data_IF_107445358468
#
_entry.id   IF_107445358468
#
_cell.length_a   1.000
_cell.length_b   1.000
_cell.length_c   1.000
_cell.angle_alpha   90.00
_cell.angle_beta   90.00
_cell.angle_gamma   90.00
#
_symmetry.space_group_name_H-M   'P 1'
#
loop_
_entity.id
_entity.type
_entity.pdbx_description
1 polymer ?
#
# COMPACT_ATOMS: atom_id res chain seq x y z
N UNK A 1 27.78 -5.07 5.74
CA UNK A 1 27.22 -5.96 7.06
C UNK A 1 26.78 -7.20 6.19
N UNK A 2 26.85 -8.04 7.06
CA UNK A 2 26.31 -9.36 6.02
C UNK A 2 24.70 -9.32 6.02
N UNK A 3 24.28 -10.25 5.70
CA UNK A 3 22.80 -10.53 5.78
C UNK A 3 21.97 -11.08 7.04
N UNK A 4 23.44 -11.98 7.58
CA UNK A 4 23.48 -12.51 9.20
C UNK A 4 23.28 -11.58 9.99
N UNK A 5 23.94 -10.48 9.83
CA UNK A 5 24.43 -9.44 10.69
C UNK A 5 22.88 -8.45 10.90
N UNK A 6 22.84 -8.20 9.92
CA UNK A 6 20.97 -7.37 9.56
C UNK A 6 19.87 -8.48 10.11
N UNK A 7 19.41 -9.31 10.12
CA UNK A 7 19.11 -10.22 10.86
C UNK A 7 19.03 -10.55 12.31
N UNK A 8 19.64 -10.20 12.38
CA UNK A 8 20.85 -10.33 14.06
C UNK A 8 19.72 -8.98 14.54
N UNK A 9 20.44 -8.07 13.92
CA UNK A 9 19.92 -6.63 14.38
C UNK A 9 18.40 -6.20 14.26
N UNK A 10 17.88 -6.58 13.33
CA UNK A 10 16.31 -6.87 13.39
C UNK A 10 15.73 -7.74 14.71
N UNK A 11 16.35 -8.96 14.87
CA UNK A 11 16.16 -9.87 15.77
C UNK A 11 16.27 -9.05 17.45
N UNK A 12 16.45 -8.82 17.38
CA UNK A 12 17.62 -7.89 18.58
C UNK A 12 17.21 -6.66 18.86
N UNK A 13 15.85 -5.90 18.22
CA UNK A 13 15.40 -4.81 18.06
C UNK A 13 16.37 -3.29 18.09
N UNK A 14 17.65 -4.46 17.65
CA UNK A 14 18.71 -3.18 17.14
C UNK A 14 18.53 -2.29 16.16
N UNK A 15 17.83 -2.55 14.87
CA UNK A 15 17.84 -2.16 13.67
C UNK A 15 15.97 -1.52 13.71
N UNK A 16 15.59 -0.34 13.93
CA UNK A 16 14.46 0.16 13.30
C UNK A 16 14.46 0.66 11.83
N UNK A 17 13.59 0.40 11.25
CA UNK A 17 13.46 0.69 9.68
C UNK A 17 12.54 0.05 9.08
N UNK A 18 12.93 -0.22 7.53
CA UNK A 18 12.26 -0.92 6.59
C UNK A 18 13.56 -1.77 6.04
N UNK A 19 13.55 -3.06 5.79
CA UNK A 19 15.09 -4.03 4.77
C UNK A 19 13.97 -4.59 3.80
N UNK A 20 14.44 -4.54 2.42
CA UNK A 20 14.33 -5.07 1.43
C UNK A 20 15.21 -6.18 1.06
N UNK A 21 14.57 -7.36 1.05
CA UNK A 21 15.06 -9.09 1.46
C UNK A 21 14.06 -9.93 0.16
N UNK A 22 15.06 -10.51 0.35
CA UNK A 22 14.67 -12.16 -0.60
C UNK A 22 14.14 -13.02 0.86
N UNK A 23 12.57 -13.52 1.20
CA UNK A 23 12.12 -14.38 2.62
C UNK A 23 11.58 -15.19 1.80
N UNK A 24 11.49 -16.13 2.27
CA UNK A 24 10.33 -17.63 2.41
C UNK A 24 10.23 -18.10 3.77
N UNK A 25 8.98 -18.94 3.27
CA UNK A 25 9.03 -20.05 4.19
C UNK A 25 9.85 -21.36 3.96
N UNK A 26 10.26 -22.01 5.30
CA UNK A 26 10.98 -23.32 4.97
C UNK A 26 9.77 -24.39 4.34
N UNK A 27 10.49 -25.50 3.73
CA UNK A 27 9.49 -26.56 3.49
C UNK A 27 8.73 -27.53 4.79
N UNK A 28 9.76 -27.37 5.55
CA UNK A 28 8.62 -28.03 6.93
C UNK A 28 7.66 -27.01 7.86
N UNK A 29 7.74 -25.74 7.22
CA UNK A 29 6.63 -24.92 7.88
C UNK A 29 5.66 -24.64 6.55
N UNK A 30 5.80 -25.20 5.42
CA UNK A 30 4.51 -24.95 4.64
C UNK A 30 3.32 -25.13 4.66
N UNK A 31 3.13 -26.56 5.44
CA UNK A 31 2.08 -26.81 6.13
C UNK A 31 1.15 -26.17 7.18
N UNK A 32 1.79 -25.65 7.76
CA UNK A 32 1.63 -24.79 8.65
C UNK A 32 0.61 -23.22 8.38
N UNK A 33 1.36 -22.54 7.24
CA UNK A 33 0.94 -21.44 6.19
C UNK A 33 0.10 -22.00 5.43
N UNK A 34 -0.20 -22.95 5.12
CA UNK A 34 -1.13 -23.64 3.52
C UNK A 34 -2.53 -23.33 3.82
N UNK A 35 -3.09 -22.31 4.57
CA UNK A 35 -4.33 -22.32 5.06
C UNK A 35 -3.88 -20.52 4.41
N UNK A 36 -3.35 -19.95 5.26
CA UNK A 36 -2.98 -18.19 4.65
C UNK A 36 -1.20 -18.21 4.36
N UNK A 37 -1.02 -18.05 3.36
CA UNK A 37 0.55 -17.81 2.76
C UNK A 37 0.99 -16.47 3.54
N UNK A 38 2.13 -16.28 4.52
CA UNK A 38 2.18 -14.99 5.50
C UNK A 38 2.91 -14.19 4.32
N UNK A 39 3.14 -13.98 3.40
CA UNK A 39 4.07 -13.10 2.75
C UNK A 39 3.15 -12.52 1.60
N UNK A 40 2.32 -11.39 1.74
CA UNK A 40 1.85 -10.56 0.53
C UNK A 40 2.72 -10.03 -0.32
N UNK A 41 2.39 -9.96 -1.51
CA UNK A 41 2.74 -9.35 -2.21
C UNK A 41 2.37 -8.81 -4.05
N UNK A 42 2.13 -7.95 -4.16
CA UNK A 42 1.81 -7.35 -5.35
C UNK A 42 2.17 -7.93 -7.01
N UNK A 43 1.68 -9.67 -7.33
CA UNK A 43 2.54 -9.55 -8.72
C UNK A 43 1.05 -9.66 -9.82
N UNK A 44 2.41 -10.15 -11.11
CA UNK A 44 1.34 -10.88 -12.37
C UNK A 44 0.73 -11.91 -11.87
N UNK A 45 -0.45 -12.31 -12.34
CA UNK A 45 -1.12 -13.76 -11.77
C UNK A 45 -1.74 -13.99 -13.07
N UNK A 46 -1.56 -15.05 -13.60
CA UNK A 46 -2.43 -15.97 -15.03
C UNK A 46 -2.55 -17.00 -14.34
N UNK A 47 -3.67 -17.51 -15.52
CA UNK A 47 -4.38 -18.53 -15.56
C UNK A 47 -3.78 -19.74 -14.89
N UNK A 48 -2.57 -19.87 -15.43
CA UNK A 48 -1.34 -20.99 -15.08
C UNK A 48 -0.99 -21.14 -13.73
N UNK A 49 -1.29 -19.92 -12.78
CA UNK A 49 -0.77 -19.94 -11.17
C UNK A 49 -1.82 -19.92 -10.26
N UNK A 50 -3.20 -20.46 -10.62
CA UNK A 50 -4.33 -20.44 -10.10
C UNK A 50 -4.59 -22.37 -10.41
N UNK A 51 -5.32 -22.79 -9.42
CA UNK A 51 -5.65 -24.05 -8.77
C UNK A 51 -6.33 -24.70 -9.90
N UNK A 52 -5.81 -26.23 -10.50
CA UNK A 52 -6.58 -26.46 -11.87
C UNK A 52 -8.22 -26.40 -11.94
N UNK A 53 -9.28 -26.72 -10.47
CA UNK A 53 -10.28 -26.32 -10.78
C UNK A 53 -10.76 -24.90 -10.91
N UNK A 54 -10.10 -24.39 -10.29
CA UNK A 54 -10.53 -22.62 -10.64
C UNK A 54 -9.90 -21.94 -11.98
N UNK A 55 -9.32 -22.76 -12.67
CA UNK A 55 -8.61 -22.55 -13.74
C UNK A 55 -9.47 -22.78 -15.08
N UNK A 56 -9.81 -24.29 -14.74
CA UNK A 56 -11.32 -25.11 -15.67
C UNK A 56 -12.17 -23.66 -15.63
N UNK A 57 -12.75 -23.46 -14.53
CA UNK A 57 -13.90 -22.49 -14.22
C UNK A 57 -13.68 -21.47 -15.01
N UNK A 58 -12.41 -20.91 -14.59
CA UNK A 58 -11.90 -19.55 -15.61
C UNK A 58 -11.82 -19.40 -16.84
N UNK A 59 -11.72 -20.60 -17.16
CA UNK A 59 -11.69 -20.95 -18.90
C UNK A 59 -13.05 -20.51 -19.30
N UNK A 60 -14.10 -21.57 -18.87
CA UNK A 60 -15.34 -21.63 -19.18
C UNK A 60 -15.74 -20.13 -19.21
N UNK A 61 -15.84 -19.46 -18.12
CA UNK A 61 -16.33 -18.12 -17.69
C UNK A 61 -15.55 -16.80 -18.55
N UNK A 62 -15.16 -17.24 -19.23
CA UNK A 62 -13.90 -16.19 -20.29
C UNK A 62 -13.33 -15.15 -18.67
N UNK A 63 -12.93 -15.71 -17.41
CA UNK A 63 -12.75 -14.72 -16.48
C UNK A 63 -10.73 -14.83 -16.42
N UNK A 64 -10.36 -13.80 -16.25
CA UNK A 64 -9.08 -13.55 -16.49
C UNK A 64 -8.76 -14.24 -17.70
N UNK A 65 -8.92 -13.37 -19.12
CA UNK A 65 -8.39 -13.67 -20.05
C UNK A 65 -7.11 -13.08 -20.80
N UNK A 66 -6.79 -11.97 -19.56
CA UNK A 66 -4.96 -11.48 -19.59
C UNK A 66 -4.36 -11.78 -18.04
N UNK A 67 -3.29 -11.69 -18.18
CA UNK A 67 -2.60 -11.48 -16.72
C UNK A 67 -3.00 -10.25 -15.75
N UNK A 68 -3.09 -10.20 -14.81
CA UNK A 68 -3.47 -8.84 -14.21
C UNK A 68 -2.92 -8.91 -12.67
N UNK A 69 -2.53 -7.96 -12.43
CA UNK A 69 -1.60 -7.76 -11.02
C UNK A 69 -2.34 -7.63 -10.28
N UNK A 70 -2.24 -8.31 -9.24
CA UNK A 70 -2.86 -8.91 -7.92
C UNK A 70 -2.41 -8.70 -6.59
N UNK A 71 -2.83 -8.48 -5.67
CA UNK A 71 -1.94 -8.60 -4.11
C UNK A 71 -1.90 -10.35 -3.76
N UNK A 72 -1.79 -11.20 -3.39
CA UNK A 72 -1.98 -12.25 -3.24
C UNK A 72 -0.81 -12.47 -1.61
N UNK A 73 -1.12 -13.80 -1.19
CA UNK A 73 -0.09 -14.41 -0.05
C UNK A 73 0.45 -15.06 -0.71
N UNK A 74 1.89 -15.11 -0.28
CA UNK A 74 2.82 -16.38 -1.13
C UNK A 74 3.88 -16.95 -0.15
N UNK A 75 4.16 -17.97 -0.13
CA UNK A 75 5.25 -18.82 0.63
C UNK A 75 6.46 -18.41 0.30
N UNK A 76 7.17 -16.78 -0.71
CA UNK A 76 7.99 -16.45 -1.15
C UNK A 76 7.44 -15.14 -1.55
N UNK A 77 8.68 -14.46 -0.74
CA UNK A 77 9.12 -12.95 -1.13
C UNK A 77 10.48 -12.67 -1.59
N UNK A 78 10.43 -11.75 -3.14
CA UNK A 78 11.52 -11.65 -3.88
C UNK A 78 11.57 -9.83 -3.58
N UNK A 79 12.63 -9.82 -3.43
CA UNK A 79 13.21 -7.70 -3.18
C UNK A 79 11.69 -7.26 -2.78
N UNK A 80 10.99 -7.78 -1.72
CA UNK A 80 10.05 -7.48 -0.78
C UNK A 80 10.88 -6.60 0.20
N UNK A 81 10.41 -5.16 0.06
CA UNK A 81 10.24 -4.11 1.09
C UNK A 81 9.16 -4.49 2.48
N UNK A 82 10.27 -4.68 3.52
CA UNK A 82 9.14 -4.90 5.22
C UNK A 82 10.26 -4.20 5.82
N UNK A 83 9.02 -3.80 6.95
CA UNK A 83 9.04 -2.76 8.27
C UNK A 83 9.68 -4.03 9.13
N UNK A 84 10.60 -3.29 10.16
CA UNK A 84 11.58 -4.27 10.64
C UNK A 84 10.60 -5.40 12.01
N UNK A 85 9.30 -4.12 12.44
CA UNK A 85 8.66 -5.30 13.18
C UNK A 85 7.99 -6.61 12.61
N UNK A 86 7.35 -6.40 11.33
CA UNK A 86 6.68 -7.44 10.37
C UNK A 86 7.74 -8.67 10.24
N UNK A 87 8.81 -7.99 10.20
CA UNK A 87 10.13 -8.81 9.38
C UNK A 87 10.75 -9.21 10.44
N UNK A 88 10.97 -9.13 11.83
CA UNK A 88 11.18 -9.72 13.20
C UNK A 88 10.00 -10.70 13.26
N UNK A 89 8.68 -10.54 13.47
CA UNK A 89 7.68 -11.70 13.53
C UNK A 89 7.80 -12.59 12.16
N UNK A 90 8.14 -12.40 11.29
CA UNK A 90 8.29 -13.48 10.03
C UNK A 90 9.27 -14.20 10.54
N UNK A 91 10.50 -13.80 10.64
CA UNK A 91 11.36 -14.61 11.63
C UNK A 91 11.85 -15.05 13.06
N UNK A 92 10.89 -14.88 13.97
CA UNK A 92 10.52 -15.66 14.96
C UNK A 92 9.14 -16.88 14.27
N UNK A 93 8.57 -16.65 13.81
CA UNK A 93 8.02 -17.79 12.97
C UNK A 93 8.52 -18.85 12.54
N UNK A 94 10.14 -18.74 12.29
CA UNK A 94 10.53 -19.77 11.27
C UNK A 94 10.73 -19.15 9.38
N UNK A 95 10.13 -17.98 9.18
CA UNK A 95 10.53 -17.55 8.18
C UNK A 95 12.08 -17.11 7.64
N UNK A 96 12.82 -17.63 6.81
CA UNK A 96 14.06 -17.26 6.42
C UNK A 96 14.69 -16.52 5.58
N UNK A 97 14.97 -15.26 5.85
CA UNK A 97 15.81 -14.43 4.52
C UNK A 97 16.89 -14.88 4.22
N UNK A 98 17.12 -14.60 2.92
CA UNK A 98 18.00 -15.36 2.33
C UNK A 98 18.81 -14.28 1.40
N UNK A 99 18.20 -12.85 1.29
CA UNK A 99 18.99 -11.75 1.20
C UNK A 99 19.10 -10.68 1.20
N UNK A 100 19.49 -9.88 1.05
CA UNK A 100 19.04 -8.38 1.79
C UNK A 100 19.96 -7.62 0.80
N UNK A 101 18.85 -6.85 -0.07
CA UNK A 101 19.56 -6.02 -1.28
C UNK A 101 19.65 -4.06 -0.33
N UNK A 102 18.77 -3.59 0.25
CA UNK A 102 18.65 -2.24 1.61
C UNK A 102 18.29 -2.09 3.05
N UNK A 103 18.43 -1.27 3.46
CA UNK A 103 17.77 -0.98 4.73
C UNK A 103 17.89 0.34 4.31
N UNK A 104 16.67 1.11 4.68
CA UNK A 104 16.18 2.31 5.76
C UNK A 104 15.96 2.31 6.86
N UNK A 105 17.06 2.94 7.22
CA UNK A 105 17.20 2.49 9.24
C UNK A 105 16.46 4.43 9.60
N UNK A 106 15.56 4.13 10.49
CA UNK A 106 14.77 5.58 11.64
C UNK A 106 14.77 5.34 12.61
N UNK A 107 15.09 6.71 13.87
CA UNK A 107 14.74 6.87 15.07
C UNK A 107 13.74 6.83 15.62
N UNK A 108 13.44 5.05 16.19
CA UNK A 108 11.57 5.26 16.57
C UNK A 108 11.40 6.16 17.48
N UNK A 109 10.29 7.10 17.20
CA UNK A 109 9.77 8.00 18.36
C UNK A 109 8.77 8.17 18.16
N UNK A 110 7.98 7.55 19.20
CA UNK A 110 6.61 8.16 19.06
C UNK A 110 5.75 9.73 19.28
N UNK A 111 6.52 10.24 18.05
CA UNK A 111 5.82 11.77 17.60
C UNK A 111 4.42 12.16 17.20
N UNK A 112 3.75 10.92 16.99
CA UNK A 112 2.11 10.86 16.89
C UNK A 112 1.06 10.37 18.09
N UNK A 113 1.70 10.31 19.14
CA UNK A 113 1.33 9.33 20.27
C UNK A 113 0.19 10.25 20.70
N UNK A 114 0.93 11.91 21.25
CA UNK A 114 -0.74 12.51 21.83
C UNK A 114 -1.69 12.77 20.73
N UNK A 115 -1.41 12.36 19.09
CA UNK A 115 -2.78 12.57 18.76
C UNK A 115 -3.62 11.70 18.19
N UNK A 116 -2.68 9.91 18.32
CA UNK A 116 -3.25 8.80 18.32
C UNK A 116 -4.24 8.65 19.55
N UNK A 117 -3.47 8.54 21.11
CA UNK A 117 -3.96 9.38 22.22
C UNK A 117 -5.35 9.83 22.34
N UNK A 118 -5.59 10.90 22.00
CA UNK A 118 -6.70 11.69 21.63
C UNK A 118 -7.54 11.31 20.53
N UNK A 119 -7.36 10.82 19.64
CA UNK A 119 -8.29 9.96 18.58
C UNK A 119 -8.98 8.89 19.79
N UNK A 120 -8.14 8.23 20.40
CA UNK A 120 -8.54 6.52 20.79
C UNK A 120 -9.67 7.48 22.01
N UNK A 121 -8.88 8.09 22.71
CA UNK A 121 -9.74 8.71 24.09
C UNK A 121 -11.56 9.25 23.52
N UNK A 122 -10.98 10.38 22.37
CA UNK A 122 -12.28 10.52 22.10
C UNK A 122 -13.71 9.35 21.71
N UNK A 123 -13.05 8.49 20.55
CA UNK A 123 -13.93 7.37 20.46
C UNK A 123 -14.38 6.38 21.67
N UNK A 124 -13.03 6.37 22.76
CA UNK A 124 -13.94 5.42 24.12
C UNK A 124 -14.74 6.25 24.64
N UNK A 125 -15.00 7.64 24.85
CA UNK A 125 -15.58 8.34 25.22
C UNK A 125 -17.23 8.49 24.57
N UNK A 126 -17.28 8.22 23.23
CA UNK A 126 -18.47 8.08 22.54
C UNK A 126 -19.06 6.85 22.95
N UNK A 127 -18.46 5.80 22.97
CA UNK A 127 -18.56 4.25 23.20
C UNK A 127 -19.82 4.32 24.44
N UNK A 128 -19.40 5.24 25.29
CA UNK A 128 -19.75 5.13 26.81
C UNK A 128 -20.68 6.29 26.76
N UNK A 129 -21.03 7.59 26.13
CA UNK A 129 -22.12 8.56 25.70
C UNK A 129 -22.64 8.55 24.91
N UNK A 130 -23.80 8.35 24.45
CA UNK A 130 -24.26 8.70 22.72
C UNK A 130 -24.47 9.92 22.17
N UNK A 131 -24.40 10.66 23.28
CA UNK A 131 -24.14 12.56 22.88
C UNK A 131 -23.10 12.67 22.26
N UNK A 132 -21.79 12.34 22.94
CA UNK A 132 -20.38 12.35 22.41
C UNK A 132 -20.31 11.64 20.87
N UNK A 133 -21.40 10.75 20.19
CA UNK A 133 -20.92 9.77 18.67
C UNK A 133 -20.38 10.70 17.79
N UNK A 134 -21.18 12.45 17.59
CA UNK A 134 -20.48 12.85 16.75
C UNK A 134 -19.51 13.15 16.70
N UNK A 135 -18.60 13.47 17.83
CA UNK A 135 -17.26 13.49 18.25
C UNK A 135 -16.52 12.71 18.00
N UNK A 136 -16.67 11.84 18.26
CA UNK A 136 -16.12 10.06 17.98
C UNK A 136 -16.14 9.95 16.37
N UNK A 137 -17.21 9.69 15.88
CA UNK A 137 -17.32 9.85 14.37
C UNK A 137 -16.33 10.82 13.96
N UNK A 138 -16.44 12.17 14.10
CA UNK A 138 -15.16 13.35 13.70
C UNK A 138 -14.10 12.76 13.88
N UNK A 139 -13.52 11.95 15.10
CA UNK A 139 -12.19 11.80 15.07
C UNK A 139 -11.66 10.96 15.09
N UNK A 140 -12.51 9.95 14.56
CA UNK A 140 -12.26 8.63 13.67
C UNK A 140 -12.06 9.21 12.32
N UNK A 141 -12.50 9.92 11.56
CA UNK A 141 -12.70 10.98 10.19
C UNK A 141 -10.73 11.88 10.29
N UNK A 142 -10.65 12.22 11.50
CA UNK A 142 -9.45 12.56 11.66
C UNK A 142 -8.54 12.09 11.49
N UNK A 143 -8.67 10.61 12.57
CA UNK A 143 -7.35 10.09 12.89
C UNK A 143 -7.08 9.10 11.15
N UNK A 144 -8.00 8.75 10.43
CA UNK A 144 -7.93 7.92 9.37
C UNK A 144 -7.68 9.10 8.37
N UNK A 145 -8.23 9.80 7.83
CA UNK A 145 -7.79 11.17 6.71
C UNK A 145 -6.23 11.54 7.13
N UNK A 146 -5.73 11.68 8.41
CA UNK A 146 -4.56 11.81 9.07
C UNK A 146 -3.45 11.08 8.44
N UNK A 147 -3.59 9.93 8.43
CA UNK A 147 -2.66 8.47 7.97
C UNK A 147 -2.50 8.43 6.39
N UNK A 148 -4.01 8.64 5.99
CA UNK A 148 -3.81 8.40 4.79
C UNK A 148 -3.14 9.82 3.86
N UNK A 149 -2.73 10.95 4.82
CA UNK A 149 -1.87 11.79 4.43
C UNK A 149 -0.81 11.97 4.44
N UNK A 150 -0.34 10.63 5.17
CA UNK A 150 1.31 10.14 5.39
C UNK A 150 2.05 9.75 4.01
N UNK A 151 0.82 8.74 3.47
CA UNK A 151 1.05 7.72 2.85
C UNK A 151 0.47 8.28 1.27
N UNK A 152 0.17 9.54 0.97
CA UNK A 152 -0.34 10.51 -0.22
C UNK A 152 0.64 10.67 -1.32
N UNK A 153 0.62 9.47 -2.79
CA UNK A 153 1.60 9.92 -3.92
C UNK A 153 0.57 10.70 -5.11
N UNK A 154 1.31 12.32 -4.05
CA UNK A 154 1.00 13.56 -4.99
C UNK A 154 1.27 13.55 -7.00
N UNK A 155 2.52 12.73 -7.01
CA UNK A 155 2.78 12.67 -8.24
C UNK A 155 0.97 12.08 -9.33
N UNK A 156 0.36 11.03 -8.33
CA UNK A 156 -0.53 10.52 -9.45
C UNK A 156 -1.93 11.73 -9.63
N UNK A 157 -1.69 12.67 -8.77
CA UNK A 157 -2.76 13.92 -8.63
C UNK A 157 -2.86 14.32 -9.75
N UNK A 158 -4.21 15.13 -10.50
CA UNK A 158 -4.02 15.42 -11.81
C UNK A 158 -4.50 17.03 -11.53
N UNK A 159 -4.28 17.41 -12.51
CA UNK A 159 -5.22 18.99 -12.78
C UNK A 159 -6.13 18.45 -13.78
N UNK A 160 -7.25 18.88 -13.42
CA UNK A 160 -9.03 18.66 -13.85
C UNK A 160 -9.50 19.80 -14.18
N UNK A 161 -9.76 19.90 -15.51
CA UNK A 161 -10.23 21.68 -16.23
C UNK A 161 -11.37 20.80 -16.99
N UNK A 162 -12.29 21.75 -16.52
CA UNK A 162 -13.63 21.81 -17.24
C UNK A 162 -13.70 22.96 -18.60
N UNK A 163 -13.88 22.70 -19.79
CA UNK A 163 -13.68 23.66 -20.82
C UNK A 163 -14.47 23.19 -21.89
N UNK A 164 -14.89 24.63 -23.08
CA UNK A 164 -15.84 24.39 -24.27
C UNK A 164 -15.24 23.31 -25.37
N UNK A 165 -15.43 23.65 -26.43
CA UNK A 165 -14.55 23.08 -27.90
C UNK A 165 -13.77 23.91 -27.89
N UNK A 166 -13.37 25.04 -27.86
CA UNK A 166 -12.51 26.11 -28.17
C UNK A 166 -11.25 26.16 -27.68
N UNK A 167 -11.43 25.83 -26.00
CA UNK A 167 -10.83 25.81 -24.93
C UNK A 167 -9.82 24.20 -24.89
N UNK A 168 -11.01 23.36 -25.30
CA UNK A 168 -10.03 21.87 -25.33
C UNK A 168 -8.57 21.52 -26.06
N UNK A 169 -9.46 22.45 -27.45
CA UNK A 169 -8.08 22.53 -28.30
C UNK A 169 -6.67 22.56 -28.26
N UNK A 170 -7.07 23.81 -27.03
CA UNK A 170 -5.27 24.32 -26.71
C UNK A 170 -4.89 23.66 -25.10
N UNK A 171 -5.49 22.66 -24.54
CA UNK A 171 -5.37 21.76 -23.76
C UNK A 171 -5.07 20.54 -24.22
N UNK A 172 -5.42 19.66 -25.01
CA UNK A 172 -5.00 18.70 -26.09
C UNK A 172 -3.45 19.04 -26.27
N UNK A 173 -3.26 19.56 -26.77
CA UNK A 173 -1.75 19.95 -27.05
C UNK A 173 -1.02 20.43 -26.02
N UNK A 174 -1.11 20.57 -24.91
CA UNK A 174 -0.28 20.55 -23.79
C UNK A 174 0.77 19.06 -23.91
N UNK A 175 1.91 19.91 -23.80
CA UNK A 175 2.34 18.41 -23.31
C UNK A 175 2.47 17.62 -21.68
N UNK A 176 1.24 18.21 -21.00
CA UNK A 176 1.24 17.86 -20.13
C UNK A 176 -0.73 17.01 -19.98
N UNK A 177 -0.95 17.42 -20.88
CA UNK A 177 -2.08 16.04 -21.54
C UNK A 177 -1.97 14.69 -21.08
N UNK A 178 -3.48 14.63 -20.55
CA UNK A 178 -3.30 12.89 -20.13
C UNK A 178 -4.70 12.06 -20.99
N UNK A 179 -5.71 12.80 -20.71
CA UNK A 179 -7.32 11.91 -21.10
C UNK A 179 -8.21 13.36 -20.72
N UNK A 180 -9.30 13.06 -21.93
CA UNK A 180 -10.38 13.83 -22.28
C UNK A 180 -11.37 13.12 -21.53
N UNK A 181 -12.61 13.41 -20.93
CA UNK A 181 -14.17 12.66 -21.24
C UNK A 181 -14.55 13.99 -21.31
N UNK A 182 -15.86 13.46 -22.57
CA UNK A 182 -17.09 14.39 -22.69
C UNK A 182 -17.80 14.37 -22.04
N UNK A 183 -18.28 15.87 -21.42
CA UNK A 183 -19.96 15.63 -20.49
C UNK A 183 -20.80 15.49 -20.90
N UNK A 184 -20.89 16.64 -21.96
CA UNK A 184 -21.94 17.17 -23.02
C UNK A 184 -21.19 17.80 -24.03
N UNK A 185 -22.68 18.25 -24.76
CA UNK A 185 -21.97 18.82 -26.16
C UNK A 185 -21.09 19.85 -26.60
N UNK A 186 -20.96 20.67 -25.64
CA UNK A 186 -19.88 21.84 -24.91
C UNK A 186 -19.12 21.58 -23.78
N UNK A 187 -19.25 20.54 -23.12
CA UNK A 187 -18.63 20.86 -22.12
C UNK A 187 -17.31 19.28 -22.03
N UNK A 188 -16.08 19.72 -21.46
CA UNK A 188 -15.51 18.46 -21.91
C UNK A 188 -14.38 18.57 -20.41
N UNK A 189 -14.43 17.30 -19.93
CA UNK A 189 -13.25 17.18 -18.62
C UNK A 189 -12.23 17.08 -18.94
N UNK A 190 -11.07 18.15 -18.70
CA UNK A 190 -9.72 17.49 -19.66
C UNK A 190 -8.75 17.04 -18.39
N UNK A 191 -8.40 15.80 -18.44
CA UNK A 191 -7.13 15.84 -16.91
C UNK A 191 -6.10 15.88 -17.38
N UNK A 192 -4.93 16.77 -16.63
CA UNK A 192 -3.38 16.83 -16.91
C UNK A 192 -2.78 16.96 -16.23
N UNK A 193 -1.31 16.23 -16.11
CA UNK A 193 -0.36 16.24 -15.47
C UNK A 193 0.11 17.52 -15.10
N UNK A 194 0.24 17.74 -13.44
CA UNK A 194 0.90 18.79 -12.85
C UNK A 194 2.62 19.77 -13.19
N UNK A 195 2.21 20.54 -14.00
CA UNK A 195 3.83 21.27 -14.32
C UNK A 195 4.76 20.95 -13.54
N UNK A 196 4.64 21.21 -11.56
CA UNK A 196 5.16 21.25 -10.87
C UNK A 196 4.34 20.60 -9.67
N UNK A 197 5.15 19.55 -9.00
CA UNK A 197 4.01 18.65 -7.50
C UNK A 197 5.34 18.70 -6.60
N UNK A 198 4.61 19.55 -5.47
CA UNK A 198 5.59 20.04 -4.41
C UNK A 198 4.80 18.74 -3.32
N UNK A 199 6.12 18.33 -2.97
CA UNK A 199 5.83 17.43 -2.00
C UNK A 199 6.15 17.68 -0.80
N UNK A 200 4.58 18.11 0.02
CA UNK A 200 4.55 19.07 1.27
C UNK A 200 3.90 18.55 2.05
N UNK A 201 3.55 17.40 2.32
CA UNK A 201 2.77 16.13 2.88
C UNK A 201 4.13 15.80 4.05
N UNK A 202 3.76 14.83 5.18
CA UNK A 202 4.55 14.28 6.14
C UNK A 202 4.54 12.95 5.40
N UNK A 203 5.89 12.72 5.87
CA UNK A 203 5.75 11.05 5.14
C UNK A 203 6.21 10.43 6.76
N UNK A 204 5.64 9.14 6.74
CA UNK A 204 5.53 7.84 7.83
C UNK A 204 6.29 6.66 7.80
#
# INVERSE_FOLDING_TARGET
MTTRSIVNAVKNDVLFGCVECDIHVPEHLKDKFSEMCPIFKNTEIRREDIGEFMKSYAEQNNIMPRPRRSLIGSMIGKKIMLATPLLKWYLEHGLEVTHVYQIVEYTPKPCFKPFGDAVSDARHAGDADPSKAIIADTMKLVGNSSYRKTITNKERHRKVDYCNDHEVSELINSPFYRQMNVIDDDTYEVESAKKKIKLDLPLQ
#
